data_IF_613040137359
#
_entry.id   IF_613040137359
#
_cell.length_a   1.000
_cell.length_b   1.000
_cell.length_c   1.000
_cell.angle_alpha   90.00
_cell.angle_beta   90.00
_cell.angle_gamma   90.00
#
_symmetry.space_group_name_H-M   'P 1'
#
loop_
_entity.id
_entity.type
_entity.pdbx_description
1 polymer ?
#
# COMPACT_ATOMS: atom_id res chain seq x y z
N UNK A 1 -28.04 3.11 10.04
CA UNK A 1 -28.90 4.36 9.17
C UNK A 1 -28.38 5.59 10.48
N UNK A 2 -29.50 5.66 11.04
CA UNK A 2 -29.31 6.90 11.83
C UNK A 2 -27.80 7.05 13.18
N UNK A 3 -27.36 5.95 13.29
CA UNK A 3 -26.18 5.33 14.32
C UNK A 3 -24.85 6.08 13.58
N UNK A 4 -25.24 5.32 12.18
CA UNK A 4 -24.06 5.71 10.95
C UNK A 4 -23.94 7.29 10.84
N UNK A 5 -24.89 7.55 10.39
CA UNK A 5 -24.89 9.16 10.37
C UNK A 5 -24.32 9.94 11.53
N UNK A 6 -25.10 9.70 12.54
CA UNK A 6 -24.35 10.18 14.19
C UNK A 6 -22.66 10.06 14.18
N UNK A 7 -22.44 8.78 13.64
CA UNK A 7 -20.82 8.50 13.67
C UNK A 7 -20.06 9.24 12.46
N UNK A 8 -20.42 9.57 11.73
CA UNK A 8 -20.47 10.50 10.29
C UNK A 8 -19.94 11.41 11.29
N UNK A 9 -21.53 12.10 11.64
CA UNK A 9 -20.87 13.95 11.96
C UNK A 9 -20.10 14.60 12.82
N UNK A 10 -19.62 13.39 13.77
CA UNK A 10 -18.65 13.39 14.53
C UNK A 10 -17.15 13.56 14.09
N UNK A 11 -16.83 12.80 12.80
CA UNK A 11 -15.62 13.16 11.86
C UNK A 11 -15.13 14.22 11.94
N UNK A 12 -14.10 14.52 12.59
CA UNK A 12 -13.32 15.75 12.24
C UNK A 12 -12.01 15.69 11.71
N UNK A 13 -11.32 16.14 10.82
CA UNK A 13 -10.18 16.20 10.45
C UNK A 13 -8.55 16.33 10.91
N UNK A 14 -8.24 15.49 11.48
CA UNK A 14 -7.23 15.75 12.44
C UNK A 14 -5.72 16.93 11.45
N UNK A 15 -5.31 17.68 12.07
CA UNK A 15 -5.17 18.82 11.09
C UNK A 15 -3.34 19.07 11.55
N UNK A 16 -2.82 18.02 12.68
CA UNK A 16 -2.09 18.21 12.92
C UNK A 16 -1.23 17.27 12.30
N UNK A 17 0.31 17.32 12.11
CA UNK A 17 1.83 16.90 11.42
C UNK A 17 1.75 14.98 12.24
N UNK A 18 1.36 14.16 11.68
CA UNK A 18 1.45 12.81 12.00
C UNK A 18 3.72 12.58 12.51
N UNK A 19 3.22 11.97 13.52
CA UNK A 19 4.50 11.89 14.11
C UNK A 19 4.98 10.45 13.90
N UNK A 20 3.88 9.69 13.61
CA UNK A 20 4.09 8.17 13.19
C UNK A 20 3.28 7.94 11.97
N UNK A 21 3.63 7.17 10.81
CA UNK A 21 3.06 6.42 9.98
C UNK A 21 3.02 5.20 9.92
N UNK A 22 1.66 4.75 9.86
CA UNK A 22 1.60 3.08 9.38
C UNK A 22 0.74 2.72 8.72
N UNK A 23 1.62 1.87 7.37
CA UNK A 23 1.11 1.77 6.26
C UNK A 23 0.88 -0.03 6.38
N UNK A 24 -0.50 -0.67 5.72
CA UNK A 24 -0.98 -1.94 5.82
C UNK A 24 -0.71 -2.22 4.57
N UNK A 25 0.02 -3.40 3.82
CA UNK A 25 -0.66 -3.42 2.37
C UNK A 25 -0.81 -5.46 2.07
N UNK A 26 -2.16 -4.99 2.19
CA UNK A 26 -2.55 -6.05 1.39
C UNK A 26 -2.54 -6.70 0.03
N UNK A 27 -1.31 -7.47 0.10
CA UNK A 27 -0.95 -7.54 -1.82
C UNK A 27 -1.93 -8.66 -2.40
N UNK A 28 -2.54 -8.24 -2.98
CA UNK A 28 -3.77 -8.80 -4.02
C UNK A 28 -4.66 -8.55 -3.38
N UNK A 29 -5.34 -7.69 -2.60
CA UNK A 29 -6.45 -7.55 -1.43
C UNK A 29 -7.68 -6.54 -2.48
N UNK A 30 -8.01 -6.90 -3.11
CA UNK A 30 -9.09 -6.24 -4.24
C UNK A 30 -10.37 -6.14 -3.06
N UNK A 31 -11.51 -5.49 -3.84
CA UNK A 31 -12.41 -4.84 -3.14
C UNK A 31 -13.50 -6.30 -2.79
N UNK A 32 -13.68 -7.27 -3.92
CA UNK A 32 -13.94 -8.86 -3.52
C UNK A 32 -13.19 -9.73 -2.41
N UNK A 33 -11.65 -9.37 -2.16
CA UNK A 33 -11.14 -10.11 -1.21
C UNK A 33 -11.76 -9.34 -0.02
N UNK A 34 -11.93 -8.36 -0.09
CA UNK A 34 -12.65 -7.63 1.21
C UNK A 34 -13.67 -8.12 1.89
N UNK A 35 -14.41 -8.03 0.61
CA UNK A 35 -15.66 -8.67 1.07
C UNK A 35 -16.21 -10.43 1.72
N UNK A 36 -15.00 -10.57 0.67
CA UNK A 36 -15.23 -12.72 0.87
C UNK A 36 -14.46 -12.59 2.59
N UNK A 37 -13.40 -12.09 2.88
CA UNK A 37 -12.93 -12.05 4.00
C UNK A 37 -13.69 -11.85 5.06
N UNK A 38 -15.00 -10.20 4.91
CA UNK A 38 -15.53 -10.44 6.01
C UNK A 38 -16.59 -11.36 6.32
N UNK A 39 -17.26 -11.87 5.39
CA UNK A 39 -18.11 -12.73 5.39
C UNK A 39 -17.53 -13.95 6.47
N UNK A 40 -16.28 -14.67 5.92
CA UNK A 40 -15.50 -15.32 6.08
C UNK A 40 -15.50 -15.22 8.01
N UNK A 41 -14.84 -13.95 8.24
CA UNK A 41 -14.51 -13.91 9.52
C UNK A 41 -15.76 -13.72 10.24
N UNK A 42 -16.93 -13.14 10.21
CA UNK A 42 -18.07 -13.23 10.71
C UNK A 42 -18.53 -14.69 11.00
N UNK A 43 -18.66 -15.23 9.81
CA UNK A 43 -19.14 -16.85 9.76
C UNK A 43 -17.94 -17.70 11.14
N UNK A 44 -16.74 -17.29 11.06
CA UNK A 44 -15.83 -17.56 12.34
C UNK A 44 -16.26 -17.46 13.09
N UNK A 45 -17.10 -16.39 13.44
CA UNK A 45 -17.51 -15.77 14.98
C UNK A 45 -18.98 -16.24 15.10
N UNK A 46 -19.77 -17.15 14.49
CA UNK A 46 -20.98 -17.40 14.60
C UNK A 46 -22.06 -16.59 14.47
N UNK A 47 -21.45 -15.72 13.50
CA UNK A 47 -22.83 -14.34 12.98
C UNK A 47 -22.69 -14.94 11.68
N UNK A 48 -23.75 -14.01 10.77
CA UNK A 48 -24.60 -14.20 9.70
C UNK A 48 -23.30 -14.30 8.24
N UNK A 49 -22.32 -13.47 8.78
CA UNK A 49 -21.19 -12.63 7.76
C UNK A 49 -21.37 -11.13 7.47
N UNK A 50 -22.51 -11.15 6.48
CA UNK A 50 -22.08 -10.08 5.65
C UNK A 50 -22.50 -8.94 6.51
N UNK A 51 -23.01 -8.87 7.47
CA UNK A 51 -23.09 -7.48 8.72
C UNK A 51 -21.95 -7.21 9.64
N UNK A 52 -20.65 -8.06 9.53
CA UNK A 52 -19.76 -7.97 10.11
C UNK A 52 -18.81 -6.73 9.77
N UNK A 53 -18.01 -6.55 10.61
CA UNK A 53 -16.79 -5.08 9.83
C UNK A 53 -15.37 -5.55 10.07
N UNK A 54 -14.38 -5.51 9.18
CA UNK A 54 -13.03 -6.35 9.67
C UNK A 54 -12.37 -4.64 9.71
N UNK A 55 -11.12 -4.98 10.61
CA UNK A 55 -10.64 -3.81 11.37
C UNK A 55 -10.77 -2.36 10.87
N UNK A 56 -10.26 -2.74 9.65
CA UNK A 56 -9.80 -1.44 9.04
C UNK A 56 -11.11 -0.97 8.16
N UNK A 57 -12.25 -1.22 8.12
CA UNK A 57 -13.65 -0.74 7.49
C UNK A 57 -14.26 0.09 8.59
N UNK A 58 -13.70 0.07 9.67
CA UNK A 58 -14.08 1.06 10.76
C UNK A 58 -13.36 2.44 10.25
N UNK A 59 -12.65 2.41 9.52
CA UNK A 59 -11.93 3.72 9.05
C UNK A 59 -12.23 4.86 8.64
N UNK A 60 -12.56 6.06 9.13
CA UNK A 60 -13.06 7.43 8.70
C UNK A 60 -13.09 7.37 7.51
N UNK A 61 -11.71 7.54 6.89
CA UNK A 61 -12.02 7.50 5.41
C UNK A 61 -11.83 6.72 4.66
N UNK A 62 -11.55 6.78 3.32
CA UNK A 62 -11.79 5.74 2.01
C UNK A 62 -11.76 6.53 0.62
N UNK A 63 -10.98 6.08 0.01
CA UNK A 63 -10.59 6.34 -1.15
C UNK A 63 -10.30 4.87 -1.92
N UNK A 64 -10.56 4.93 -3.22
CA UNK A 64 -10.38 3.91 -4.59
C UNK A 64 -8.88 4.43 -5.10
N UNK A 65 -8.03 3.33 -5.47
CA UNK A 65 -6.76 3.70 -6.29
C UNK A 65 -6.72 3.14 -7.22
N UNK A 66 -6.08 3.58 -8.23
CA UNK A 66 -5.82 3.56 -9.77
C UNK A 66 -4.40 2.97 -9.70
N UNK A 67 -4.49 1.58 -10.23
CA UNK A 67 -3.33 0.87 -9.72
C UNK A 67 -2.35 0.66 -11.02
N UNK A 68 -2.88 0.95 -12.32
CA UNK A 68 -2.11 0.56 -13.45
C UNK A 68 -0.52 1.06 -13.64
N UNK A 69 0.26 0.29 -13.99
CA UNK A 69 1.91 0.94 -14.10
C UNK A 69 2.15 1.82 -15.56
N UNK A 70 3.22 2.29 -15.75
CA UNK A 70 3.45 2.91 -16.75
C UNK A 70 3.28 2.26 -18.22
N UNK A 71 3.73 0.60 -17.64
CA UNK A 71 3.81 -0.15 -18.95
C UNK A 71 2.64 -0.87 -18.91
N UNK A 72 1.85 -1.23 -17.90
CA UNK A 72 0.94 -2.29 -18.35
C UNK A 72 -0.83 -1.65 -17.07
N UNK A 73 -1.43 -1.85 -17.73
CA UNK A 73 -2.88 -1.99 -17.37
C UNK A 73 -3.05 -2.49 -15.93
N UNK A 74 -2.92 -4.16 -16.01
CA UNK A 74 -2.85 -4.72 -15.21
C UNK A 74 -1.84 -4.74 -14.59
N UNK A 75 -0.88 -4.03 -13.46
CA UNK A 75 -0.05 -4.32 -12.97
C UNK A 75 0.91 -5.44 -11.95
N UNK A 76 1.88 -5.54 -11.64
CA UNK A 76 2.73 -6.07 -11.08
C UNK A 76 2.99 -5.73 -9.14
N UNK A 77 3.29 -6.93 -8.27
CA UNK A 77 3.66 -6.19 -7.33
C UNK A 77 4.85 -5.08 -6.66
N UNK A 78 5.63 -5.14 -7.82
CA UNK A 78 6.88 -4.16 -8.05
C UNK A 78 6.52 -3.22 -8.38
N UNK A 79 5.88 -2.45 -9.38
CA UNK A 79 5.01 -1.28 -10.24
C UNK A 79 4.88 -0.34 -9.31
N UNK A 80 3.46 -1.34 -8.64
CA UNK A 80 2.41 -0.93 -7.74
C UNK A 80 3.28 -0.57 -6.09
N UNK A 81 4.04 -1.25 -5.50
CA UNK A 81 4.84 -1.04 -4.29
C UNK A 81 5.82 0.00 -4.41
N UNK A 82 6.30 0.50 -5.70
CA UNK A 82 7.34 1.16 -5.80
C UNK A 82 6.24 2.55 -6.36
N UNK A 83 5.30 2.66 -6.20
CA UNK A 83 3.67 3.67 -6.99
C UNK A 83 3.36 3.96 -5.66
N UNK A 84 3.65 3.14 -4.65
CA UNK A 84 2.78 3.47 -3.33
C UNK A 84 3.91 4.06 -1.97
N UNK A 85 5.21 3.80 -2.48
CA UNK A 85 6.34 3.71 -1.03
C UNK A 85 6.80 5.06 -1.69
N UNK A 86 7.17 5.45 -3.16
CA UNK A 86 8.23 6.89 -3.52
C UNK A 86 7.35 7.64 -4.38
N UNK A 87 5.87 7.38 -4.11
CA UNK A 87 4.90 8.41 -4.53
C UNK A 87 4.91 8.49 -6.49
N UNK A 88 5.89 7.80 -6.83
CA UNK A 88 6.12 7.78 -8.64
C UNK A 88 5.61 6.17 -9.22
N UNK A 89 4.60 6.20 -10.18
CA UNK A 89 4.58 5.57 -11.04
C UNK A 89 5.80 4.68 -12.53
N UNK A 90 5.94 3.68 -11.89
CA UNK A 90 7.11 2.98 -12.64
C UNK A 90 6.59 1.80 -13.60
N UNK A 91 7.59 1.40 -14.43
CA UNK A 91 7.25 -0.37 -15.27
C UNK A 91 7.24 -1.33 -14.12
N UNK A 92 5.99 -2.06 -15.01
CA UNK A 92 6.21 -3.71 -14.41
C UNK A 92 7.27 -4.50 -14.44
N UNK A 93 7.98 -5.42 -13.42
CA UNK A 93 9.43 -5.58 -13.23
C UNK A 93 10.02 -4.64 -12.11
N UNK A 94 9.96 -3.32 -12.29
CA UNK A 94 11.06 -2.50 -11.77
C UNK A 94 10.47 -1.99 -10.06
N UNK A 95 11.52 -2.20 -9.29
CA UNK A 95 11.39 -1.86 -7.90
C UNK A 95 12.09 -0.42 -7.76
N UNK A 96 11.71 0.42 -6.95
CA UNK A 96 12.11 1.69 -6.75
C UNK A 96 12.91 2.42 -7.86
N UNK A 97 12.89 2.25 -8.43
CA UNK A 97 13.30 2.88 -9.88
C UNK A 97 12.52 3.84 -11.13
N UNK A 98 12.46 4.74 -11.35
CA UNK A 98 11.62 5.57 -12.47
C UNK A 98 11.35 4.64 -13.82
N UNK A 99 10.71 5.12 -14.15
CA UNK A 99 9.73 4.51 -15.62
C UNK A 99 10.90 4.63 -16.85
N UNK A 100 12.04 5.35 -16.48
CA UNK A 100 13.21 5.68 -17.72
C UNK A 100 13.92 5.01 -17.50
N UNK A 101 14.30 3.90 -16.16
CA UNK A 101 14.93 2.32 -16.42
C UNK A 101 14.14 1.51 -17.18
N UNK A 102 14.91 0.78 -17.60
CA UNK A 102 14.88 -0.30 -18.85
C UNK A 102 15.22 -1.76 -18.00
N UNK A 103 13.77 -2.28 -18.34
CA UNK A 103 13.63 -3.78 -17.23
C UNK A 103 14.78 -4.64 -17.72
N UNK A 104 15.11 -5.70 -16.63
CA UNK A 104 16.53 -6.61 -16.92
C UNK A 104 18.01 -5.67 -17.48
N UNK A 105 18.00 -4.40 -17.05
CA UNK A 105 19.40 -3.56 -17.69
C UNK A 105 19.71 -3.01 -16.43
N UNK A 106 20.96 -3.55 -15.90
CA UNK A 106 21.27 -3.10 -14.64
C UNK A 106 21.62 -1.61 -14.45
N UNK A 107 22.37 -0.95 -15.82
CA UNK A 107 22.95 0.17 -15.70
C UNK A 107 22.38 1.09 -16.03
N UNK A 108 21.02 0.74 -16.65
CA UNK A 108 20.08 1.56 -16.87
C UNK A 108 18.96 2.37 -15.20
N UNK A 109 19.44 1.38 -14.23
CA UNK A 109 19.17 1.75 -12.86
C UNK A 109 19.84 3.29 -13.05
N UNK A 110 21.03 3.44 -12.83
CA UNK A 110 21.88 4.53 -12.36
C UNK A 110 21.11 5.61 -12.67
N UNK A 111 20.94 6.55 -11.57
CA UNK A 111 20.58 7.89 -12.08
C UNK A 111 18.95 8.17 -12.22
N UNK A 112 18.31 6.33 -12.19
CA UNK A 112 16.84 6.41 -11.88
C UNK A 112 15.86 5.84 -10.56
N UNK A 113 16.76 6.40 -9.65
CA UNK A 113 16.55 5.85 -7.89
C UNK A 113 15.53 6.50 -7.66
N UNK A 114 14.11 5.97 -6.98
CA UNK A 114 13.77 6.76 -5.99
C UNK A 114 13.75 6.50 -4.83
N UNK A 115 13.75 7.49 -3.81
CA UNK A 115 13.74 7.50 -2.92
C UNK A 115 12.58 7.34 -1.93
N UNK A 116 12.66 6.05 -1.28
CA UNK A 116 11.19 6.12 -0.51
C UNK A 116 10.60 6.37 0.36
N UNK A 117 9.56 6.60 1.10
CA UNK A 117 8.87 7.00 2.06
C UNK A 117 10.13 6.55 3.68
N UNK A 118 10.34 5.43 3.32
CA UNK A 118 11.22 5.36 4.58
C UNK A 118 12.52 5.83 4.93
N UNK A 119 13.43 5.97 3.35
CA UNK A 119 14.49 7.21 3.23
C UNK A 119 13.93 8.00 3.61
N UNK A 120 12.88 8.78 3.35
CA UNK A 120 12.15 10.31 3.87
C UNK A 120 12.34 10.61 5.40
N UNK A 121 12.14 9.03 6.09
CA UNK A 121 11.65 8.91 7.22
C UNK A 121 13.22 8.84 7.87
N UNK A 122 14.31 8.30 7.69
CA UNK A 122 15.61 8.16 8.32
C UNK A 122 16.04 9.70 7.58
N UNK A 123 16.04 10.18 6.75
CA UNK A 123 16.52 11.39 6.72
C UNK A 123 16.14 12.32 7.23
N UNK A 124 14.51 12.38 7.95
CA UNK A 124 14.10 12.90 8.97
C UNK A 124 14.39 12.56 10.57
N UNK A 125 15.46 11.46 10.73
CA UNK A 125 16.40 10.97 12.06
C UNK A 125 14.74 10.00 12.72
N UNK A 126 13.87 9.32 11.78
CA UNK A 126 13.29 8.60 12.67
C UNK A 126 13.38 7.65 12.20
N UNK A 127 12.78 6.62 13.23
CA UNK A 127 13.11 5.21 13.71
C UNK A 127 12.32 4.34 11.81
N UNK A 128 12.78 3.36 11.48
CA UNK A 128 11.77 2.44 10.67
C UNK A 128 12.02 1.31 10.24
N UNK A 129 11.36 0.84 10.35
CA UNK A 129 10.80 -1.04 10.02
C UNK A 129 9.96 -1.65 8.87
N UNK A 130 10.24 -3.11 8.37
CA UNK A 130 9.32 -3.53 7.66
C UNK A 130 8.45 -4.76 8.16
N UNK A 131 7.24 -5.05 8.06
CA UNK A 131 6.91 -6.59 8.52
C UNK A 131 6.15 -7.03 7.44
N UNK A 132 6.56 -8.57 6.98
CA UNK A 132 5.80 -9.15 6.07
C UNK A 132 5.84 -10.28 6.38
N UNK A 133 4.45 -11.29 5.70
CA UNK A 133 4.91 -12.54 5.68
C UNK A 133 5.60 -13.28 4.52
N UNK A 134 5.69 -12.46 3.55
CA UNK A 134 7.00 -12.77 2.24
C UNK A 134 8.29 -13.16 2.81
N UNK A 135 9.27 -13.33 1.66
CA UNK A 135 10.40 -12.51 1.78
C UNK A 135 10.90 -11.64 2.25
N UNK A 136 11.16 -10.79 2.75
CA UNK A 136 11.58 -9.70 2.85
C UNK A 136 12.30 -9.04 1.44
N UNK A 137 12.93 -9.84 0.87
CA UNK A 137 13.60 -9.91 -0.63
C UNK A 137 12.21 -9.59 -1.75
N UNK A 138 10.45 -9.54 -1.66
CA UNK A 138 9.81 -9.94 -2.44
C UNK A 138 9.48 -8.50 -2.91
N UNK A 139 8.75 -8.06 -3.73
CA UNK A 139 9.14 -7.00 -4.51
C UNK A 139 7.93 -5.59 -3.86
N UNK A 140 6.91 -6.20 -2.75
CA UNK A 140 6.30 -5.60 -1.89
C UNK A 140 7.20 -4.23 -0.91
N UNK A 141 7.50 -5.40 -0.05
CA UNK A 141 9.15 -5.27 0.76
C UNK A 141 10.53 -4.29 0.32
N UNK A 142 10.85 -5.26 -0.91
CA UNK A 142 11.79 -4.81 -1.18
C UNK A 142 12.02 -3.16 -1.38
N UNK A 143 10.66 -2.66 -2.50
CA UNK A 143 10.17 -1.08 -3.02
C UNK A 143 10.60 -0.25 -1.96
N UNK A 144 10.29 -0.64 -0.61
CA UNK A 144 11.10 0.32 0.81
C UNK A 144 12.86 0.52 1.10
N UNK A 145 13.56 -0.45 0.13
CA UNK A 145 15.05 -0.38 0.19
C UNK A 145 15.96 -0.28 -0.69
N UNK A 146 15.20 -1.22 -2.04
CA UNK A 146 15.91 -1.61 -3.02
C UNK A 146 15.66 -0.73 -4.46
N UNK A 147 16.60 -0.45 -5.42
CA UNK A 147 16.48 0.22 -6.66
C UNK A 147 16.92 -1.34 -7.33
N UNK A 148 15.90 -1.62 -7.99
CA UNK A 148 16.54 -2.70 -9.08
C UNK A 148 15.50 -2.54 -10.55
N UNK A 149 16.24 -2.32 -11.60
CA UNK A 149 15.13 -2.43 -13.16
C UNK A 149 14.65 -3.60 -13.78
#
# INVERSE_FOLDING_TARGET
>A
GQADLQDSLRIYPNMRVAKNIIIFVGDGMGVSTVMASRVFQGQKEDRPGEDSQLSFEKFPYVALSKTYSVSHQVPDSASTATALFTGTKTNSGAIGVSARAKINNCDSSIGNELPSILTWAQEAGKDTGLVTTTRVTHATPAALYGHSP
#
